data_IF_784711847308
#
_entry.id   IF_784711847308
#
_cell.length_a   1.000
_cell.length_b   1.000
_cell.length_c   1.000
_cell.angle_alpha   90.00
_cell.angle_beta   90.00
_cell.angle_gamma   90.00
#
_symmetry.space_group_name_H-M   'P 1'
#
loop_
_entity.id
_entity.type
_entity.pdbx_description
1 polymer ?
#
# COMPACT_ATOMS: atom_id res chain seq x y z
N UNK A 1 -11.42 -24.12 6.58
CA UNK A 1 -10.94 -23.76 5.44
C UNK A 1 -10.43 -22.71 5.24
N UNK A 2 -11.75 -21.26 5.29
CA UNK A 2 -11.40 -20.34 4.65
C UNK A 2 -9.72 -19.78 5.22
N UNK A 3 -9.25 -19.78 6.29
CA UNK A 3 -8.05 -19.86 6.69
C UNK A 3 -6.74 -19.68 6.00
N UNK A 4 -7.15 -21.23 5.72
CA UNK A 4 -5.49 -21.69 5.08
C UNK A 4 -5.52 -21.23 3.46
N UNK A 5 -6.47 -21.00 2.51
CA UNK A 5 -6.48 -20.54 1.86
C UNK A 5 -6.30 -18.87 1.50
N UNK A 6 -7.17 -18.34 1.90
CA UNK A 6 -6.96 -16.59 2.40
C UNK A 6 -6.02 -15.94 1.74
N UNK A 7 -4.98 -15.89 2.21
CA UNK A 7 -3.75 -15.50 1.58
C UNK A 7 -3.12 -15.86 0.30
N UNK A 8 -3.55 -17.14 -0.47
CA UNK A 8 -3.35 -17.44 -1.53
C UNK A 8 -4.64 -16.68 -2.47
N UNK A 9 -5.30 -16.78 -2.16
CA UNK A 9 -7.00 -15.65 -2.34
C UNK A 9 -6.76 -14.15 -2.56
N UNK A 10 -6.11 -13.26 -1.54
CA UNK A 10 -5.79 -12.45 -1.15
C UNK A 10 -4.57 -11.90 -2.56
N UNK A 11 -3.40 -12.97 -2.38
CA UNK A 11 -2.61 -12.65 -3.44
C UNK A 11 -3.08 -12.87 -4.81
N UNK A 12 -3.90 -13.91 -5.33
CA UNK A 12 -4.42 -13.83 -6.50
C UNK A 12 -5.12 -12.49 -6.90
N UNK A 13 -5.84 -12.01 -6.19
CA UNK A 13 -6.92 -11.21 -6.08
C UNK A 13 -5.84 -10.02 -6.45
N UNK A 14 -5.05 -9.73 -5.81
CA UNK A 14 -3.77 -8.47 -6.22
C UNK A 14 -3.18 -8.28 -7.38
N UNK A 15 -3.45 -10.19 -7.76
CA UNK A 15 -2.93 -9.60 -9.47
C UNK A 15 -4.05 -9.15 -10.20
N UNK A 16 -5.34 -9.14 -10.21
CA UNK A 16 -6.76 -8.58 -11.09
C UNK A 16 -6.44 -7.22 -11.46
N UNK A 17 -5.73 -6.40 -11.07
CA UNK A 17 -5.74 -4.66 -11.19
C UNK A 17 -4.60 -5.23 -12.55
N UNK A 18 -3.96 -5.66 -13.01
CA UNK A 18 -2.96 -5.94 -13.59
C UNK A 18 -3.55 -7.03 -15.12
N UNK A 19 -4.00 -8.35 -14.68
CA UNK A 19 -4.61 -8.84 -15.56
C UNK A 19 -5.98 -7.90 -16.49
N UNK A 20 -6.68 -7.20 -15.64
CA UNK A 20 -7.22 -6.11 -16.41
C UNK A 20 -6.69 -5.57 -17.44
N UNK A 21 -5.81 -4.60 -16.69
CA UNK A 21 -5.11 -3.78 -17.64
C UNK A 21 -4.55 -4.41 -19.01
N UNK A 22 -3.57 -5.93 -18.87
CA UNK A 22 -2.89 -6.60 -19.65
C UNK A 22 -4.30 -6.97 -21.06
N UNK A 23 -5.10 -7.62 -20.85
CA UNK A 23 -6.06 -7.70 -21.50
C UNK A 23 -6.64 -6.85 -21.80
N UNK A 24 -6.90 -5.64 -21.75
CA UNK A 24 -7.57 -4.25 -22.05
C UNK A 24 -6.22 -3.86 -22.91
N UNK A 25 -5.00 -3.95 -23.25
CA UNK A 25 -4.17 -3.86 -23.59
C UNK A 25 -3.53 -4.14 -25.19
N UNK A 26 -3.93 -5.54 -24.52
CA UNK A 26 -3.68 -6.26 -25.37
C UNK A 26 -4.61 -6.68 -26.71
N UNK A 27 -6.02 -5.88 -26.22
CA UNK A 27 -7.44 -6.51 -27.20
C UNK A 27 -7.84 -5.15 -27.20
N UNK A 28 -7.94 -4.05 -26.69
CA UNK A 28 -9.14 -2.83 -26.80
C UNK A 28 -8.04 -1.53 -26.55
N UNK A 29 -7.23 -1.26 -26.58
CA UNK A 29 -5.88 0.11 -26.22
C UNK A 29 -4.85 -0.36 -27.44
N UNK A 30 -5.19 0.60 -28.48
CA UNK A 30 -4.26 0.70 -29.84
C UNK A 30 -2.71 0.91 -29.22
N UNK A 31 -2.37 1.50 -28.33
CA UNK A 31 -1.03 1.86 -27.85
C UNK A 31 -0.59 0.87 -27.17
N UNK A 32 -1.50 0.15 -27.27
CA UNK A 32 -0.70 -1.67 -26.00
C UNK A 32 -0.15 -1.22 -24.59
N UNK A 33 1.52 -1.52 -24.74
CA UNK A 33 2.39 -1.52 -23.93
C UNK A 33 3.25 0.10 -23.94
N UNK A 34 3.03 0.80 -25.07
CA UNK A 34 3.81 2.54 -25.13
C UNK A 34 4.23 3.43 -24.40
N UNK A 35 2.91 3.35 -23.41
CA UNK A 35 2.65 4.12 -22.47
C UNK A 35 2.70 3.88 -21.23
N UNK A 36 2.37 2.18 -20.78
CA UNK A 36 2.97 1.71 -19.76
C UNK A 36 4.09 2.47 -18.74
N UNK A 37 4.78 2.86 -19.34
CA UNK A 37 6.30 2.97 -17.91
C UNK A 37 6.81 2.09 -17.77
N UNK A 38 7.02 0.66 -18.10
CA UNK A 38 7.51 -0.66 -17.90
C UNK A 38 8.90 -0.48 -18.07
N UNK A 39 9.88 0.81 -17.95
CA UNK A 39 10.93 1.31 -17.91
C UNK A 39 11.84 1.03 -16.41
N UNK A 40 12.59 0.39 -16.73
CA UNK A 40 13.15 0.48 -15.02
C UNK A 40 13.58 1.44 -13.60
N UNK A 41 13.45 2.73 -14.71
CA UNK A 41 13.78 4.15 -14.19
C UNK A 41 15.21 4.42 -13.71
N UNK A 42 15.63 5.67 -12.65
CA UNK A 42 16.55 6.07 -12.05
C UNK A 42 16.95 5.30 -10.88
N UNK A 43 17.70 5.02 -10.50
CA UNK A 43 18.06 3.97 -9.42
C UNK A 43 18.14 4.96 -8.17
N UNK A 44 18.65 6.40 -8.00
CA UNK A 44 18.15 7.55 -7.28
C UNK A 44 16.85 8.05 -7.06
N UNK A 45 15.93 7.51 -8.13
CA UNK A 45 14.59 7.72 -7.89
C UNK A 45 13.76 6.72 -6.81
N UNK A 46 14.51 5.26 -7.21
CA UNK A 46 13.99 4.18 -6.04
C UNK A 46 15.09 4.81 -4.26
N UNK A 47 15.78 5.28 -4.58
CA UNK A 47 16.25 5.90 -2.93
C UNK A 47 15.37 6.78 -2.63
N UNK A 48 15.23 7.58 -3.61
CA UNK A 48 14.55 8.84 -2.85
C UNK A 48 13.16 8.40 -2.36
N UNK A 49 12.64 7.89 -3.22
CA UNK A 49 11.05 7.22 -2.75
C UNK A 49 10.69 6.16 -1.90
N UNK A 50 11.69 5.24 -2.02
CA UNK A 50 11.79 4.42 -0.53
C UNK A 50 12.22 5.18 0.77
N UNK A 51 12.76 6.58 0.67
CA UNK A 51 13.09 6.91 1.73
C UNK A 51 11.37 7.49 1.89
N UNK A 52 11.18 8.56 1.41
CA UNK A 52 9.81 9.32 1.91
C UNK A 52 8.91 8.18 1.77
N UNK A 53 8.60 7.20 1.22
CA UNK A 53 7.74 6.26 1.85
C UNK A 53 7.78 5.52 3.19
N UNK A 54 9.20 5.41 3.76
CA UNK A 54 9.33 5.07 4.77
C UNK A 54 9.03 5.99 5.59
N UNK A 55 9.34 7.52 5.41
CA UNK A 55 9.04 8.65 5.70
C UNK A 55 7.93 8.48 6.58
N UNK A 56 6.78 9.10 5.26
CA UNK A 56 5.53 8.96 5.18
C UNK A 56 4.63 7.53 6.09
N UNK A 57 5.47 6.29 6.51
CA UNK A 57 4.69 5.42 7.16
C UNK A 57 5.42 5.87 8.83
N UNK A 58 6.46 6.21 9.24
CA UNK A 58 6.99 6.31 10.49
C UNK A 58 5.98 7.36 11.08
N UNK A 59 5.58 8.89 10.25
CA UNK A 59 4.99 9.56 11.39
C UNK A 59 3.87 9.52 11.03
N UNK A 60 3.08 8.20 10.02
CA UNK A 60 1.31 7.47 10.58
C UNK A 60 1.56 7.00 11.84
N UNK A 61 2.51 6.20 12.43
CA UNK A 61 2.67 5.44 13.35
C UNK A 61 3.03 6.75 14.48
N UNK A 62 3.63 7.43 14.23
CA UNK A 62 3.49 9.07 15.20
C UNK A 62 2.21 9.40 15.29
N UNK A 63 1.92 9.39 14.05
CA UNK A 63 -0.02 10.20 14.62
C UNK A 63 -0.75 9.31 15.40
N UNK A 64 -0.74 7.79 14.61
CA UNK A 64 -1.30 6.53 15.96
C UNK A 64 -1.06 6.69 17.30
N UNK A 65 0.31 6.99 17.59
CA UNK A 65 0.64 7.26 19.20
C UNK A 65 0.06 8.37 19.41
N UNK A 66 -0.14 9.45 18.98
CA UNK A 66 -0.48 10.75 19.30
C UNK A 66 -1.91 10.95 19.33
N UNK A 67 -2.85 9.97 18.52
CA UNK A 67 -4.08 9.87 18.84
C UNK A 67 -4.65 9.04 19.61
N UNK A 68 -4.13 8.44 20.22
CA UNK A 68 -4.08 7.31 20.83
C UNK A 68 -4.47 5.79 20.59
N UNK A 69 -4.29 5.77 19.22
CA UNK A 69 -4.35 4.37 17.97
C UNK A 69 -3.77 3.36 18.13
N UNK A 70 -2.24 3.47 19.63
CA UNK A 70 -1.30 2.50 19.81
C UNK A 70 -1.06 2.82 20.87
N UNK A 71 -0.46 1.59 21.44
CA UNK A 71 0.53 1.94 22.73
C UNK A 71 1.90 0.90 22.23
N UNK A 72 2.88 0.85 22.43
CA UNK A 72 4.56 0.56 22.11
C UNK A 72 4.92 -0.67 23.42
N UNK A 73 4.83 -2.03 22.15
CA UNK A 73 5.28 -2.97 23.32
C UNK A 73 6.59 -3.45 22.35
N UNK A 74 7.96 -2.81 22.77
CA UNK A 74 8.82 -3.48 23.30
C UNK A 74 9.58 -4.73 23.41
N UNK A 75 8.81 -5.47 23.76
CA UNK A 75 8.64 -7.54 24.62
C UNK A 75 8.54 -8.21 24.03
N UNK A 76 8.49 -7.82 22.60
CA UNK A 76 8.51 -8.78 21.47
C UNK A 76 7.37 -9.70 21.55
N UNK A 77 6.13 -9.08 22.73
CA UNK A 77 4.87 -10.19 22.83
C UNK A 77 4.22 -9.79 21.93
N UNK A 78 4.03 -8.92 20.93
CA UNK A 78 2.91 -8.52 19.57
C UNK A 78 3.31 -9.50 18.90
N UNK A 79 4.67 -9.32 18.24
CA UNK A 79 5.22 -10.54 17.26
C UNK A 79 5.39 -12.02 17.58
N UNK A 80 5.44 -12.36 18.67
CA UNK A 80 5.09 -13.60 19.50
C UNK A 80 3.76 -14.41 18.84
N UNK A 81 3.00 -13.70 19.72
CA UNK A 81 1.35 -13.76 19.47
C UNK A 81 0.53 -13.55 17.76
N UNK A 82 1.28 -13.08 17.05
CA UNK A 82 0.83 -12.58 15.84
C UNK A 82 2.00 -13.70 14.87
N UNK A 83 3.14 -14.65 15.21
CA UNK A 83 3.68 -15.46 15.02
C UNK A 83 2.45 -16.82 15.08
N UNK A 84 2.26 -17.19 16.57
CA UNK A 84 1.57 -17.75 16.98
C UNK A 84 0.40 -17.88 16.53
N UNK A 85 -0.80 -17.09 15.98
CA UNK A 85 -1.85 -17.34 15.09
C UNK A 85 -1.25 -17.37 13.84
N UNK A 86 -0.30 -16.90 13.09
CA UNK A 86 0.05 -17.52 11.46
C UNK A 86 0.15 -19.28 11.65
N UNK A 87 1.02 -19.51 12.92
CA UNK A 87 1.39 -20.99 12.97
C UNK A 87 0.36 -21.83 13.08
N UNK A 88 -0.89 -21.03 13.80
CA UNK A 88 -1.59 -21.92 14.47
C UNK A 88 -2.70 -22.23 12.98
N UNK A 89 -2.65 -21.00 12.27
CA UNK A 89 -3.37 -21.83 11.05
C UNK A 89 -2.84 -22.59 9.91
N UNK A 90 -1.78 -22.86 9.86
CA UNK A 90 -0.75 -24.22 9.42
C UNK A 90 -0.75 -25.50 10.31
N UNK A 91 -1.10 -25.26 11.71
CA UNK A 91 -0.88 -26.57 12.33
C UNK A 91 0.33 -26.88 12.64
N UNK A 92 1.35 -25.81 12.68
CA UNK A 92 2.47 -26.04 12.78
C UNK A 92 2.73 -25.17 14.12
N UNK A 93 3.41 -26.22 15.15
CA UNK A 93 4.01 -25.57 16.22
C UNK A 93 5.50 -24.84 15.88
N UNK A 94 5.16 -23.58 16.54
CA UNK A 94 6.33 -22.33 16.32
C UNK A 94 8.03 -23.16 16.87
N UNK A 95 7.87 -23.48 17.55
CA UNK A 95 9.58 -23.94 17.88
C UNK A 95 9.87 -24.65 17.22
N UNK A 96 8.80 -25.72 16.45
CA UNK A 96 9.28 -26.59 15.18
C UNK A 96 9.67 -25.86 14.03
N UNK A 97 9.26 -25.16 13.66
CA UNK A 97 9.15 -24.29 12.23
C UNK A 97 10.36 -23.23 12.37
N UNK A 98 11.16 -22.87 13.53
CA UNK A 98 12.30 -22.35 13.60
C UNK A 98 13.44 -22.72 13.36
N UNK A 99 14.34 -21.96 12.10
CA UNK A 99 15.48 -22.65 11.84
C UNK A 99 16.07 -22.77 13.13
N UNK A 100 17.38 -24.25 13.24
CA UNK A 100 17.99 -24.42 14.77
C UNK A 100 18.73 -23.43 15.02
N UNK A 101 19.05 -22.72 15.96
CA UNK A 101 20.12 -21.55 16.64
C UNK A 101 18.98 -20.66 16.90
N UNK A 102 18.07 -20.44 16.10
CA UNK A 102 16.96 -19.20 15.74
C UNK A 102 16.41 -18.86 17.02
N UNK A 103 16.08 -17.90 17.73
CA UNK A 103 14.94 -17.37 18.89
C UNK A 103 14.45 -16.40 18.44
N UNK A 104 13.27 -16.27 18.94
CA UNK A 104 11.97 -15.33 18.57
C UNK A 104 12.26 -14.10 18.51
N UNK A 105 13.35 -13.40 19.16
CA UNK A 105 14.25 -11.94 19.35
C UNK A 105 14.91 -12.19 18.13
N UNK A 106 15.87 -12.93 17.48
CA UNK A 106 16.23 -13.12 16.26
C UNK A 106 15.22 -12.77 15.32
N UNK A 107 14.47 -13.66 14.64
CA UNK A 107 13.56 -13.57 14.14
C UNK A 107 12.49 -12.05 14.34
N UNK A 108 12.36 -11.48 14.96
CA UNK A 108 11.69 -10.37 15.14
C UNK A 108 12.49 -9.22 14.42
N UNK A 109 13.88 -9.36 14.99
CA UNK A 109 14.91 -8.31 14.50
C UNK A 109 14.94 -8.03 13.01
N UNK A 110 14.81 -9.86 12.60
CA UNK A 110 15.18 -10.09 11.13
C UNK A 110 14.03 -9.28 9.95
N UNK A 111 13.04 -9.48 10.68
CA UNK A 111 11.62 -9.12 10.48
C UNK A 111 11.65 -7.44 10.33
N UNK A 112 12.08 -7.25 11.25
CA UNK A 112 11.92 -5.52 11.47
C UNK A 112 12.82 -4.87 10.26
N UNK A 113 14.20 -5.51 10.06
CA UNK A 113 15.17 -5.26 9.22
C UNK A 113 14.70 -5.18 8.25
N UNK A 114 14.37 -6.75 7.48
CA UNK A 114 13.89 -6.80 6.34
C UNK A 114 12.97 -6.21 5.82
N UNK A 115 11.88 -5.67 6.87
CA UNK A 115 10.80 -4.85 6.23
C UNK A 115 11.19 -2.89 6.25
N UNK A 116 11.57 -3.04 6.60
CA UNK A 116 12.79 -1.51 6.90
C UNK A 116 13.55 -1.12 5.54
N UNK A 117 14.19 -2.52 5.23
CA UNK A 117 15.06 -2.50 3.71
C UNK A 117 14.31 -2.82 2.72
N UNK A 118 15.46 -2.30 1.47
CA UNK A 118 14.72 -2.62 0.39
C UNK A 118 14.54 -4.53 0.28
N UNK A 119 15.38 -4.98 1.33
CA UNK A 119 15.61 -6.63 1.28
C UNK A 119 14.14 -7.45 0.98
N UNK A 120 12.66 -6.60 2.02
CA UNK A 120 11.61 -7.33 1.92
C UNK A 120 10.83 -6.63 0.50
N UNK A 121 11.51 -5.82 -0.58
CA UNK A 121 10.83 -6.21 -1.44
C UNK A 121 10.61 -6.91 -2.21
N UNK A 122 11.17 -8.24 -2.50
CA UNK A 122 11.41 -8.85 -2.91
C UNK A 122 9.88 -10.09 -3.83
N UNK A 123 9.46 -10.18 -2.41
CA UNK A 123 7.84 -11.14 -2.65
C UNK A 123 6.74 -10.28 -2.51
N UNK A 124 6.83 -8.87 -2.03
CA UNK A 124 5.91 -7.98 -2.43
C UNK A 124 6.19 -7.17 -3.92
N UNK A 125 7.01 -7.51 -4.64
CA UNK A 125 7.06 -6.86 -5.84
C UNK A 125 6.16 -6.78 -6.90
N UNK A 126 6.00 -8.54 -6.59
CA UNK A 126 5.35 -9.03 -7.79
C UNK A 126 3.67 -8.65 -7.44
N UNK A 127 3.05 -8.75 -6.19
CA UNK A 127 1.78 -8.39 -6.48
C UNK A 127 1.62 -6.66 -6.62
N UNK A 128 2.76 -6.02 -5.46
CA UNK A 128 2.84 -4.38 -5.91
C UNK A 128 3.05 -4.43 -7.21
N UNK A 129 3.52 -5.07 -7.99
CA UNK A 129 4.17 -4.17 -9.46
C UNK A 129 2.21 -4.61 -10.15
N UNK A 130 1.79 -5.87 -9.65
CA UNK A 130 0.45 -6.09 -10.62
C UNK A 130 -0.29 -4.80 -10.07
N UNK A 131 -0.83 -4.58 -9.00
CA UNK A 131 -1.86 -3.34 -8.44
C UNK A 131 -1.13 -2.07 -8.81
N UNK A 132 0.35 -1.62 -9.19
CA UNK A 132 -0.20 -0.51 -9.93
C UNK A 132 0.64 -0.15 -11.15
N UNK A 133 0.53 -1.62 -11.89
CA UNK A 133 0.58 -2.07 -13.62
C UNK A 133 -0.98 -1.34 -13.71
N UNK A 134 -2.22 -2.18 -13.51
CA UNK A 134 -3.23 -1.76 -13.39
C UNK A 134 -3.35 -0.45 -12.98
N UNK A 135 -3.72 -0.02 -11.99
CA UNK A 135 -4.02 1.17 -11.00
C UNK A 135 -3.40 2.58 -11.85
N UNK A 136 -2.25 2.53 -12.14
CA UNK A 136 -1.30 3.81 -11.72
C UNK A 136 -0.33 3.56 -13.65
N UNK A 137 -0.33 2.38 -13.94
CA UNK A 137 0.16 2.36 -15.78
C UNK A 137 -1.01 2.16 -16.05
N UNK A 138 -2.36 2.24 -15.95
CA UNK A 138 -3.49 1.73 -16.67
C UNK A 138 -4.68 2.89 -16.55
N UNK A 139 -5.17 2.82 -15.29
CA UNK A 139 -6.62 3.23 -14.92
C UNK A 139 -6.16 5.12 -14.53
N UNK A 140 -5.11 5.32 -13.96
CA UNK A 140 -5.18 6.41 -13.39
C UNK A 140 -5.11 8.03 -14.51
N UNK A 141 -4.26 7.21 -15.83
CA UNK A 141 -3.85 8.16 -16.83
C UNK A 141 -5.01 8.20 -17.61
N UNK A 142 -5.72 7.25 -17.75
CA UNK A 142 -7.29 7.44 -18.61
C UNK A 142 -8.26 8.26 -18.03
N UNK A 143 -8.62 7.61 -16.47
CA UNK A 143 -9.14 8.75 -16.11
C UNK A 143 -8.72 10.47 -15.89
N UNK A 144 -7.52 10.63 -15.88
CA UNK A 144 -7.12 11.71 -15.42
C UNK A 144 -7.03 12.72 -16.88
N UNK A 145 -7.13 11.79 -18.13
CA UNK A 145 -7.10 12.40 -19.21
C UNK A 145 -8.73 12.95 -19.78
N UNK A 146 -9.50 12.02 -19.16
CA UNK A 146 -10.22 12.81 -19.27
C UNK A 146 -11.07 13.89 -18.01
N UNK A 147 -10.73 14.20 -17.33
CA UNK A 147 -10.79 15.66 -16.36
C UNK A 147 -9.62 15.25 -15.12
N UNK A 148 -8.75 16.02 -14.79
CA UNK A 148 -8.04 15.59 -13.62
C UNK A 148 -8.61 15.46 -12.13
N UNK A 149 -9.54 15.91 -11.57
CA UNK A 149 -10.42 15.47 -10.28
C UNK A 149 -10.95 13.90 -10.56
N UNK A 150 -11.71 13.34 -11.90
CA UNK A 150 -11.60 12.10 -12.28
C UNK A 150 -10.46 10.94 -11.91
N UNK A 151 -9.22 11.60 -12.53
CA UNK A 151 -7.70 10.88 -12.25
C UNK A 151 -7.38 10.64 -10.87
N UNK A 152 -7.89 11.43 -10.14
CA UNK A 152 -7.74 12.27 -8.75
C UNK A 152 -8.80 11.29 -7.69
N UNK A 153 -9.88 11.71 -7.45
CA UNK A 153 -10.83 11.57 -6.72
C UNK A 153 -11.24 10.10 -7.07
N UNK A 154 -11.93 9.97 -8.40
CA UNK A 154 -12.59 8.44 -8.80
C UNK A 154 -11.65 7.21 -9.05
N UNK A 155 -10.33 7.28 -9.48
CA UNK A 155 -9.26 6.60 -9.55
C UNK A 155 -8.98 6.20 -7.99
N UNK A 156 -8.94 7.32 -6.87
CA UNK A 156 -8.72 6.98 -5.71
C UNK A 156 -9.95 6.08 -4.81
N UNK A 157 -11.24 6.32 -5.27
CA UNK A 157 -12.36 6.23 -4.83
C UNK A 157 -12.55 4.04 -5.23
N UNK A 158 -12.23 4.29 -6.78
CA UNK A 158 -12.02 3.07 -7.51
C UNK A 158 -10.94 2.25 -6.65
N UNK A 159 -9.84 2.52 -6.38
CA UNK A 159 -8.83 2.00 -5.59
C UNK A 159 -9.37 1.91 -3.92
N UNK A 160 -10.06 2.20 -3.05
CA UNK A 160 -10.65 1.98 -2.30
C UNK A 160 -11.96 0.47 -2.36
N UNK A 161 -12.70 1.05 -3.10
CA UNK A 161 -13.98 0.25 -3.40
C UNK A 161 -13.27 -1.34 -3.86
N UNK A 162 -11.88 -1.50 -4.91
CA UNK A 162 -11.42 -2.32 -4.79
C UNK A 162 -10.40 -3.19 -3.85
N UNK A 163 -10.55 -2.69 -2.72
CA UNK A 163 -9.76 -3.11 -1.17
C UNK A 163 -10.86 -3.82 -0.56
N UNK A 164 -12.20 -3.73 -0.57
CA UNK A 164 -13.31 -3.76 0.01
C UNK A 164 -13.28 -5.13 0.06
N UNK A 165 -13.25 -6.07 -0.56
CA UNK A 165 -13.42 -7.61 -1.05
C UNK A 165 -12.20 -8.22 0.37
N UNK A 166 -11.36 -7.66 -0.09
CA UNK A 166 -10.13 -8.49 0.85
C UNK A 166 -10.54 -7.90 2.58
N UNK A 167 -11.60 -7.09 2.89
CA UNK A 167 -11.87 -7.23 4.24
C UNK A 167 -13.03 -8.07 4.74
N UNK A 168 -13.24 -8.63 3.90
CA UNK A 168 -14.21 -9.67 4.12
C UNK A 168 -13.14 -11.24 4.30
N UNK A 169 -11.92 -11.26 3.78
CA UNK A 169 -10.73 -12.43 3.71
C UNK A 169 -9.78 -12.12 4.80
N UNK A 170 -9.51 -10.98 4.99
CA UNK A 170 -8.82 -10.60 6.01
C UNK A 170 -9.51 -10.90 7.57
N UNK A 171 -10.19 -11.70 8.83
CA UNK A 171 -10.41 -11.05 10.08
C UNK A 171 -10.16 -9.95 10.39
N UNK A 172 -11.52 -9.50 10.50
CA UNK A 172 -11.45 -8.11 11.25
C UNK A 172 -11.57 -8.38 12.87
N UNK A 173 -10.67 -7.72 13.65
CA UNK A 173 -9.98 -7.85 15.08
C UNK A 173 -11.89 -7.41 15.76
N UNK A 174 -12.47 -6.18 15.39
CA UNK A 174 -13.32 -6.01 16.55
C UNK A 174 -14.55 -5.64 15.43
N UNK A 175 -15.99 -6.22 15.80
CA UNK A 175 -17.53 -5.18 15.08
C UNK A 175 -17.34 -3.45 15.79
N UNK A 176 -17.07 -2.75 15.02
CA UNK A 176 -17.31 -1.22 15.33
C UNK A 176 -18.85 -0.95 15.23
N UNK A 177 -19.53 0.10 16.10
CA UNK A 177 -21.18 0.46 16.16
C UNK A 177 -21.22 1.01 15.01
N UNK A 178 -22.52 1.19 14.41
CA UNK A 178 -22.79 1.51 12.92
C UNK A 178 -22.19 2.74 12.76
N UNK A 179 -22.40 3.84 13.37
CA UNK A 179 -21.75 5.09 13.28
C UNK A 179 -20.37 5.15 13.08
N UNK A 180 -19.73 4.38 13.94
CA UNK A 180 -17.98 4.45 14.28
C UNK A 180 -18.18 3.63 12.94
N UNK A 181 -18.19 2.21 12.26
CA UNK A 181 -18.39 1.77 10.94
C UNK A 181 -17.98 2.73 9.85
N UNK A 182 -19.12 3.79 9.75
CA UNK A 182 -19.86 4.73 8.62
C UNK A 182 -18.12 5.71 8.60
N UNK A 183 -18.22 6.50 10.10
CA UNK A 183 -17.31 7.78 9.61
C UNK A 183 -15.63 7.20 9.55
N UNK A 184 -15.58 5.86 9.61
CA UNK A 184 -14.20 4.79 9.35
C UNK A 184 -14.19 4.54 8.13
N UNK A 185 -15.37 3.95 7.15
CA UNK A 185 -15.40 3.91 5.90
C UNK A 185 -15.09 5.27 5.24
N UNK A 186 -15.66 6.45 5.67
CA UNK A 186 -15.37 7.80 5.06
C UNK A 186 -14.18 8.12 5.34
N UNK A 187 -12.99 8.31 6.57
CA UNK A 187 -11.60 8.33 7.15
C UNK A 187 -10.77 7.18 5.75
N UNK A 188 -11.00 6.37 5.77
CA UNK A 188 -10.43 5.64 4.64
C UNK A 188 -10.62 5.54 3.44
N UNK A 189 -11.75 6.19 2.81
CA UNK A 189 -12.17 6.61 1.12
C UNK A 189 -11.10 7.89 1.02
N UNK A 190 -10.68 8.71 2.21
CA UNK A 190 -10.03 10.14 1.85
C UNK A 190 -8.74 9.56 1.79
N UNK A 191 -8.26 8.87 2.48
CA UNK A 191 -6.98 8.13 3.03
C UNK A 191 -6.67 7.58 1.34
N UNK A 192 -7.55 6.54 1.23
CA UNK A 192 -7.30 6.12 -0.16
C UNK A 192 -6.86 7.16 -1.55
N UNK A 193 -8.08 7.96 -1.61
CA UNK A 193 -7.77 8.82 -2.56
C UNK A 193 -6.33 10.04 -2.17
N UNK A 194 -5.93 9.82 -1.17
CA UNK A 194 -4.42 11.04 -0.85
C UNK A 194 -3.24 9.80 -1.39
N UNK A 195 -3.68 8.11 -0.78
CA UNK A 195 -2.39 7.66 -0.54
C UNK A 195 -2.13 7.20 -2.24
N UNK A 196 -3.94 7.07 -3.28
CA UNK A 196 -3.64 7.10 -4.59
C UNK A 196 -2.75 8.22 -5.64
N UNK A 197 -2.97 9.32 -5.14
CA UNK A 197 -2.24 10.76 -5.60
C UNK A 197 -1.17 10.67 -5.04
N UNK A 198 -0.54 10.33 -3.80
CA UNK A 198 0.66 10.04 -3.88
C UNK A 198 1.46 9.11 -5.01
N UNK A 199 0.58 7.59 -4.99
CA UNK A 199 1.33 6.68 -5.69
C UNK A 199 1.31 7.21 -7.20
N UNK A 200 0.00 8.10 -7.66
CA UNK A 200 0.39 8.42 -9.25
C UNK A 200 1.64 9.53 -9.15
N UNK A 201 1.39 10.42 -8.50
CA UNK A 201 2.66 11.44 -8.04
C UNK A 201 3.98 10.57 -8.59
N UNK A 202 4.26 9.74 -7.76
CA UNK A 202 5.69 8.66 -7.80
C UNK A 202 5.70 8.24 -9.19
N UNK A 203 4.38 7.78 -9.77
CA UNK A 203 4.36 6.65 -10.92
C UNK A 203 4.75 8.27 -12.02
N UNK A 204 4.56 9.36 -12.13
CA UNK A 204 4.24 10.44 -13.04
C UNK A 204 5.93 11.10 -12.83
N UNK A 205 6.28 11.33 -11.58
CA UNK A 205 7.54 11.75 -11.35
C UNK A 205 8.68 10.80 -11.63
N UNK A 206 8.62 9.39 -11.72
CA UNK A 206 9.32 8.23 -11.83
C UNK A 206 9.70 7.86 -13.94
N UNK A 207 8.51 8.15 -14.01
CA UNK A 207 8.01 7.27 -14.96
C UNK A 207 7.81 5.85 -15.44
N UNK A 208 8.10 5.29 -13.75
CA UNK A 208 8.29 3.69 -13.97
C UNK A 208 7.49 3.35 -12.74
N UNK A 209 7.15 2.37 -13.86
CA UNK A 209 6.19 1.41 -12.52
C UNK A 209 6.44 0.58 -11.19
N UNK A 210 7.85 0.27 -11.91
CA UNK A 210 8.75 -0.16 -10.67
C UNK A 210 9.13 0.38 -9.38
N UNK A 211 9.44 1.54 -9.73
CA UNK A 211 9.74 2.91 -8.92
C UNK A 211 8.42 2.63 -7.50
N UNK A 212 7.28 2.79 -8.25
CA UNK A 212 6.05 3.32 -7.63
C UNK A 212 5.61 2.09 -7.38
N UNK A 213 5.72 0.63 -7.63
CA UNK A 213 5.83 -0.69 -6.70
C UNK A 213 6.54 -0.80 -5.63
N UNK A 214 7.53 -0.28 -5.77
CA UNK A 214 8.86 -0.20 -4.66
C UNK A 214 8.09 0.66 -3.30
N UNK A 215 7.65 1.70 -3.88
CA UNK A 215 7.19 2.84 -2.90
C UNK A 215 5.87 2.59 -1.94
N UNK A 216 5.09 1.83 -3.06
CA UNK A 216 4.56 1.09 -2.27
C UNK A 216 4.45 0.10 -1.77
N UNK A 217 5.35 -0.79 -1.73
CA UNK A 217 5.38 -2.21 -0.74
C UNK A 217 6.40 -1.68 0.12
N UNK A 218 7.20 -0.71 0.13
CA UNK A 218 7.84 -0.16 1.13
C UNK A 218 7.15 0.58 2.21
N UNK A 219 5.91 1.14 2.04
CA UNK A 219 4.98 1.63 2.44
C UNK A 219 4.03 -0.23 3.54
N UNK A 220 3.91 -0.65 2.70
CA UNK A 220 3.13 -1.71 3.16
C UNK A 220 4.43 -2.18 4.32
N UNK A 221 5.18 -2.85 3.95
CA UNK A 221 6.39 -3.46 4.75
C UNK A 221 6.46 -2.87 5.57
N UNK A 222 6.75 -1.30 5.89
CA UNK A 222 7.02 -0.72 7.17
C UNK A 222 6.29 -0.87 7.89
N UNK A 223 4.97 -0.73 7.28
CA UNK A 223 3.66 -0.55 7.91
C UNK A 223 4.02 -2.05 9.13
N UNK A 224 4.12 -3.52 8.46
CA UNK A 224 4.05 -4.53 8.83
C UNK A 224 5.45 -4.68 10.24
N UNK A 225 6.26 -3.91 9.77
CA UNK A 225 6.87 -4.26 10.72
C UNK A 225 7.33 -3.17 11.90
N UNK A 226 6.57 -2.02 11.83
CA UNK A 226 6.13 -1.35 12.96
C UNK A 226 4.83 -1.99 13.84
N UNK A 227 4.07 -2.93 12.63
CA UNK A 227 2.97 -3.53 13.46
C UNK A 227 3.56 -4.48 14.51
N UNK A 228 4.79 -5.10 14.34
CA UNK A 228 5.09 -6.22 15.38
C UNK A 228 5.59 -5.65 16.99
N UNK A 229 5.51 -4.04 16.60
CA UNK A 229 5.67 -3.44 18.26
C UNK A 229 4.22 -2.88 18.36
N UNK A 230 3.57 -2.41 18.10
CA UNK A 230 2.19 -1.70 17.90
C UNK A 230 0.86 -2.59 18.70
N UNK A 231 0.63 -2.33 20.05
CA UNK A 231 -0.81 -2.77 20.26
C UNK A 231 -1.78 -1.80 20.18
N UNK A 232 -3.08 -1.87 19.33
CA UNK A 232 -4.13 -1.23 18.56
C UNK A 232 -4.79 -1.12 20.00
N UNK A 233 -5.00 -0.34 20.29
CA UNK A 233 -6.27 0.79 20.97
C UNK A 233 -7.39 0.90 20.61
N UNK A 234 -7.28 1.98 19.54
CA UNK A 234 -7.98 2.27 18.80
C UNK A 234 -8.26 2.32 17.16
N UNK A 235 -9.02 1.84 16.51
CA UNK A 235 -8.84 1.11 15.16
C UNK A 235 -8.73 2.39 14.20
N UNK A 236 -9.94 3.32 14.42
CA UNK A 236 -10.42 4.35 13.90
C UNK A 236 -9.50 5.58 13.83
N UNK A 237 -8.76 5.64 15.30
CA UNK A 237 -7.48 6.99 15.19
C UNK A 237 -6.59 5.79 14.68
N UNK A 238 -6.55 4.91 14.57
CA UNK A 238 -5.16 4.64 13.46
C UNK A 238 -5.74 5.25 11.97
N UNK A 239 -6.88 4.64 11.46
CA UNK A 239 -6.98 5.10 10.26
C UNK A 239 -6.84 7.00 10.27
N UNK A 240 -7.51 7.11 10.97
CA UNK A 240 -7.47 9.13 11.16
C UNK A 240 -6.43 9.38 11.04
N UNK A 241 -5.48 9.03 11.71
CA UNK A 241 -4.05 9.28 11.72
C UNK A 241 -3.22 9.30 10.36
N UNK A 242 -3.59 7.94 9.80
CA UNK A 242 -2.66 7.45 8.31
C UNK A 242 -3.36 8.56 7.65
N UNK A 243 -4.67 9.14 7.63
CA UNK A 243 -5.32 10.09 6.66
C UNK A 243 -4.85 10.99 6.95
N UNK A 244 -4.41 11.67 7.98
CA UNK A 244 -4.13 13.07 7.97
C UNK A 244 -2.66 12.96 7.71
N UNK A 245 -1.87 12.33 7.59
CA UNK A 245 -0.69 12.03 7.52
C UNK A 245 -0.46 12.06 5.84
N UNK A 246 -1.20 11.58 4.94
CA UNK A 246 -1.30 11.25 3.98
C UNK A 246 -1.85 12.68 3.22
N UNK A 247 -2.91 13.35 3.85
CA UNK A 247 -3.72 14.90 3.63
C UNK A 247 -2.40 15.61 3.55
N UNK A 248 -1.42 15.53 4.72
CA UNK A 248 -0.34 16.25 4.88
C UNK A 248 0.82 16.09 3.50
N UNK A 249 1.00 14.89 3.16
CA UNK A 249 1.92 14.59 2.18
C UNK A 249 1.11 15.21 1.03
N UNK A 250 0.36 15.30 0.80
CA UNK A 250 -0.52 15.89 -0.78
C UNK A 250 -0.16 17.64 -0.53
N UNK A 251 -0.65 18.07 0.52
CA UNK A 251 -0.71 19.30 0.86
C UNK A 251 0.99 20.38 0.82
N UNK A 252 1.71 19.57 1.12
CA UNK A 252 3.10 19.67 1.14
C UNK A 252 3.91 19.15 -0.28
N UNK A 253 3.06 18.56 -1.51
CA UNK A 253 3.16 18.43 -3.03
C UNK A 253 2.85 19.45 -3.45
N UNK A 254 1.43 19.71 -2.58
CA UNK A 254 0.57 20.65 -3.92
C UNK A 254 1.43 22.54 -3.26
N UNK A 255 2.16 22.36 -2.36
CA UNK A 255 2.74 23.91 -2.09
C UNK A 255 4.08 23.82 -2.49
N UNK A 256 4.65 22.66 -2.57
CA UNK A 256 5.63 22.04 -3.72
C UNK A 256 5.61 22.63 -5.10
N UNK A 257 4.16 22.57 -5.07
CA UNK A 257 4.36 22.68 -6.67
C UNK A 257 5.07 21.48 -7.36
N UNK A 258 4.85 20.37 -7.02
CA UNK A 258 5.47 18.74 -7.55
C UNK A 258 4.12 18.32 -8.23
N UNK A 259 2.96 18.31 -7.51
CA UNK A 259 1.83 17.94 -8.30
C UNK A 259 1.37 18.41 -10.05
N UNK A 260 1.90 19.64 -10.65
CA UNK A 260 2.30 19.99 -11.79
C UNK A 260 2.59 19.03 -12.42
N UNK A 261 3.45 17.89 -12.30
CA UNK A 261 3.76 16.79 -13.10
C UNK A 261 2.59 16.15 -14.20
N UNK A 262 1.48 16.29 -13.12
CA UNK A 262 -0.05 15.95 -13.64
C UNK A 262 -0.24 16.35 -15.15
N UNK A 263 0.46 17.83 -15.39
CA UNK A 263 -0.22 18.38 -16.27
C UNK A 263 0.23 17.56 -17.88
N UNK A 264 1.33 16.53 -17.58
CA UNK A 264 1.40 16.01 -19.16
C UNK A 264 0.37 14.85 -19.38
N UNK A 265 -0.37 14.89 -18.54
CA UNK A 265 -1.26 13.53 -19.14
C UNK A 265 -2.81 14.53 -19.30
N UNK A 266 -2.65 15.55 -19.14
CA UNK A 266 -3.78 16.13 -19.99
C UNK A 266 -3.48 17.28 -20.70
N UNK A 267 -2.50 17.66 -21.46
CA UNK A 267 -1.67 18.30 -22.10
C UNK A 267 -2.33 17.31 -23.63
N UNK A 268 -1.40 15.64 -23.39
CA UNK A 268 -1.51 14.97 -24.80
C UNK A 268 -2.83 14.71 -25.11
N UNK A 269 -4.25 15.57 -24.98
CA UNK A 269 -5.36 15.26 -25.51
C UNK A 269 -5.17 16.57 -26.65
N UNK A 270 -4.68 17.31 -26.66
CA UNK A 270 -5.27 18.66 -27.92
C UNK A 270 -3.79 18.52 -28.85
N UNK A 271 -3.16 17.20 -29.40
CA UNK A 271 -2.63 17.16 -30.33
C UNK A 271 -2.86 16.04 -31.21
N UNK A 272 -3.63 15.38 -31.08
CA UNK A 272 -4.82 14.42 -31.56
C UNK A 272 -6.38 14.37 -32.43
#
# INVERSE_FOLDING_TARGET
MAGQYGAYLAQGYMMTPAIAALLTRLFFYPPKFSDANLRFGRLKDYLKFWLISLGITGVSYISFTVLGGITWDFSGRVFLDKLAQQFAVTGQDIQAALPPGFTPSMMLLIYTIGGLTVFNVIPGIITGFGEEFGHRGFMFPMLYKIKPWIGIIIGGLLWYLWHIPLAFVIPQATKLPFWQTTLNLLILALGSICTHTYLAYVYAKSESIFVTALAHITMNNTAASFSYYAVIQNQVACNLGLTLTMLLTIAILYFRKELRVFAKYFCATKTG
#
